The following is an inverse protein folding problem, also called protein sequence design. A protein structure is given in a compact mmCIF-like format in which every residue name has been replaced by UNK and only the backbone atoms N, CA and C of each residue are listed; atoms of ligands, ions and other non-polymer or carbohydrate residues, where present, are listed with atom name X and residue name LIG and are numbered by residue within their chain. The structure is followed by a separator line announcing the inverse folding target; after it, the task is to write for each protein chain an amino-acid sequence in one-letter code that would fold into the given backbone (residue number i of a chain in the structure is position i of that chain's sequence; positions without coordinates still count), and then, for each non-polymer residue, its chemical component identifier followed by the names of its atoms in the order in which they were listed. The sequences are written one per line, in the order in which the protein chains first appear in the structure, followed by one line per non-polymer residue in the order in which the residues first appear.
data_IF_723200198269
#
_entry.id   IF_723200198269
#
_cell.length_a   1.000
_cell.length_b   1.000
_cell.length_c   1.000
_cell.angle_alpha   90.00
_cell.angle_beta   90.00
_cell.angle_gamma   90.00
#
_symmetry.space_group_name_H-M   'P 1'
#
loop_
_entity.id
_entity.type
_entity.pdbx_description
1 polymer ?
#
# COMPACT_ATOMS: atom_id res chain seq x y z
N UNK A 1 -10.40 -8.84 -27.27
CA UNK A 1 -10.37 -8.55 -25.70
C UNK A 1 -9.36 -9.94 -25.21
N UNK A 2 -8.45 -9.69 -24.43
CA UNK A 2 -7.36 -10.22 -24.30
C UNK A 2 -8.16 -10.78 -22.43
N UNK A 3 -8.58 -12.01 -22.84
CA UNK A 3 -8.52 -12.79 -21.04
C UNK A 3 -7.37 -12.84 -20.39
N UNK A 4 -7.56 -11.98 -19.51
CA UNK A 4 -6.51 -11.88 -18.13
C UNK A 4 -6.63 -13.19 -17.59
N UNK A 5 -6.61 -14.55 -17.52
CA UNK A 5 -6.71 -15.03 -17.02
C UNK A 5 -6.36 -15.46 -15.81
N UNK A 6 -6.71 -15.07 -14.41
CA UNK A 6 -5.91 -14.96 -13.17
C UNK A 6 -5.74 -16.22 -12.63
N UNK A 7 -4.45 -16.70 -12.29
CA UNK A 7 -4.16 -18.51 -11.54
C UNK A 7 -4.17 -17.74 -10.14
N UNK A 8 -5.84 -18.37 -9.80
CA UNK A 8 -6.17 -17.84 -8.60
C UNK A 8 -5.69 -19.00 -7.60
N UNK A 9 -5.52 -20.12 -7.89
CA UNK A 9 -4.56 -20.81 -7.34
C UNK A 9 -2.91 -20.56 -6.70
N UNK A 10 -2.33 -20.20 -7.66
CA UNK A 10 -1.18 -19.19 -7.59
C UNK A 10 -1.66 -18.11 -6.19
N UNK A 11 -2.22 -17.24 -7.30
CA UNK A 11 -2.85 -16.35 -5.79
C UNK A 11 -2.86 -16.56 -4.07
N UNK A 12 -3.84 -17.47 -4.41
CA UNK A 12 -3.95 -18.49 -2.58
C UNK A 12 -2.40 -18.79 -2.05
N UNK A 13 -1.79 -19.41 -2.92
CA UNK A 13 -0.70 -19.62 -2.72
C UNK A 13 0.46 -18.55 -1.87
N UNK A 14 0.40 -17.60 -2.34
CA UNK A 14 1.00 -16.27 -2.01
C UNK A 14 0.40 -15.97 -0.24
N UNK A 15 -0.85 -16.22 -0.36
CA UNK A 15 -1.99 -15.59 1.40
C UNK A 15 -1.74 -16.98 2.35
N UNK A 16 -1.26 -17.29 2.51
CA UNK A 16 -0.74 -17.80 3.53
C UNK A 16 -2.36 -18.42 4.88
N UNK A 17 -3.05 -17.54 4.94
CA UNK A 17 -4.37 -17.63 5.75
C UNK A 17 -5.14 -18.69 4.63
N UNK A 18 -5.40 -18.68 3.57
CA UNK A 18 -6.22 -19.17 2.74
C UNK A 18 -6.26 -20.31 2.79
N UNK A 19 -4.80 -21.02 3.26
CA UNK A 19 -4.17 -22.82 2.83
C UNK A 19 -5.12 -23.07 4.58
N UNK A 20 -5.53 -22.21 5.29
CA UNK A 20 -5.74 -23.22 6.72
C UNK A 20 -7.16 -22.78 7.11
N UNK A 21 -7.87 -21.68 6.14
CA UNK A 21 -9.66 -21.00 6.40
C UNK A 21 -10.26 -20.63 5.38
N UNK A 22 -11.40 -20.85 5.18
CA UNK A 22 -11.77 -20.31 4.38
C UNK A 22 -12.53 -18.73 4.55
N UNK A 23 -11.31 -17.57 3.98
CA UNK A 23 -11.52 -16.55 4.95
C UNK A 23 -12.57 -15.38 4.26
N UNK A 24 -13.38 -14.80 4.24
CA UNK A 24 -14.44 -14.46 4.22
C UNK A 24 -14.77 -13.45 4.21
N UNK A 25 -13.76 -12.45 4.75
CA UNK A 25 -13.98 -11.38 5.40
C UNK A 25 -13.10 -10.51 5.21
N UNK A 26 -12.41 -10.26 3.66
CA UNK A 26 -11.81 -9.95 2.69
C UNK A 26 -12.01 -8.16 2.32
N UNK A 27 -13.77 -7.65 3.04
CA UNK A 27 -13.73 -6.20 3.12
C UNK A 27 -13.34 -5.54 4.46
N UNK A 28 -13.14 -6.36 5.00
CA UNK A 28 -12.80 -5.73 6.77
C UNK A 28 -11.40 -5.77 6.45
N UNK A 29 -10.05 -6.52 6.45
CA UNK A 29 -8.47 -6.54 6.58
C UNK A 29 -8.07 -8.00 5.77
N UNK A 30 -7.91 -7.91 4.32
CA UNK A 30 -7.60 -8.80 3.60
C UNK A 30 -6.27 -9.24 4.64
N UNK A 31 -6.07 -11.13 4.84
CA UNK A 31 -4.44 -11.47 4.80
C UNK A 31 -3.64 -10.58 3.95
N UNK A 32 -2.48 -10.11 4.08
CA UNK A 32 -1.14 -10.10 3.52
C UNK A 32 -0.46 -10.87 2.92
N UNK A 33 -0.12 -10.85 1.23
CA UNK A 33 0.65 -11.71 0.32
C UNK A 33 2.02 -11.90 0.81
N UNK A 34 2.18 -13.16 1.11
CA UNK A 34 4.11 -13.63 1.27
C UNK A 34 4.40 -11.99 1.16
N UNK A 35 4.98 -11.76 0.12
CA UNK A 35 5.64 -11.07 -0.88
C UNK A 35 5.66 -9.47 -0.01
N UNK A 36 4.64 -8.94 0.80
CA UNK A 36 3.90 -7.90 1.21
C UNK A 36 4.63 -7.99 2.87
N UNK A 37 4.49 -9.15 2.98
CA UNK A 37 5.25 -9.15 4.79
C UNK A 37 6.28 -9.55 4.58
N UNK A 38 7.32 -10.05 3.90
CA UNK A 38 8.74 -10.13 3.53
C UNK A 38 9.14 -8.36 2.92
N UNK A 39 8.71 -7.65 2.49
CA UNK A 39 9.03 -6.53 1.80
C UNK A 39 9.15 -5.27 3.16
N UNK A 40 7.86 -5.60 4.08
CA UNK A 40 8.11 -4.68 5.57
C UNK A 40 8.73 -4.91 6.20
N UNK A 41 9.05 -6.83 6.45
CA UNK A 41 10.12 -6.88 7.20
C UNK A 41 11.76 -6.20 6.85
N UNK A 42 12.13 -6.91 5.68
CA UNK A 42 13.25 -6.10 5.10
C UNK A 42 13.39 -4.91 5.37
N UNK A 43 12.59 -4.04 5.72
CA UNK A 43 12.48 -2.90 5.63
C UNK A 43 12.56 -2.51 6.94
N UNK A 44 11.97 -3.10 7.88
CA UNK A 44 12.06 -2.50 9.12
C UNK A 44 13.71 -3.23 9.70
N UNK A 45 14.36 -4.07 9.32
CA UNK A 45 15.77 -4.67 8.91
C UNK A 45 17.06 -3.87 8.80
N UNK A 46 16.67 -3.46 7.73
CA UNK A 46 17.04 -2.45 6.97
C UNK A 46 17.65 -1.08 7.55
N UNK A 47 16.27 -0.58 8.60
CA UNK A 47 16.65 0.48 9.54
C UNK A 47 17.00 0.00 10.53
N UNK A 48 17.18 -0.93 10.97
CA UNK A 48 17.41 -1.68 12.17
C UNK A 48 19.22 -1.78 12.20
N UNK A 49 19.44 -2.07 11.47
CA UNK A 49 20.99 -2.12 10.82
C UNK A 49 21.54 -0.35 10.46
N UNK A 50 21.03 0.09 9.56
CA UNK A 50 21.62 0.92 9.36
C UNK A 50 20.94 2.44 10.16
N UNK A 51 20.42 2.51 10.75
CA UNK A 51 19.74 3.34 11.83
C UNK A 51 18.49 4.48 11.02
N UNK A 52 17.62 4.58 11.41
CA UNK A 52 16.18 4.97 11.24
C UNK A 52 16.30 6.48 10.92
N UNK A 53 17.73 7.35 11.09
CA UNK A 53 18.06 8.89 10.40
C UNK A 53 19.26 8.95 9.97
N UNK A 54 19.46 7.31 9.22
CA UNK A 54 20.93 7.73 8.66
C UNK A 54 20.70 8.01 7.11
N UNK A 55 21.58 8.85 6.52
CA UNK A 55 21.50 9.62 5.17
C UNK A 55 20.93 8.41 4.26
N UNK A 56 21.59 7.19 3.78
CA UNK A 56 20.99 5.69 3.05
C UNK A 56 19.82 5.27 3.68
N UNK A 57 18.84 5.48 4.43
CA UNK A 57 17.69 5.11 4.87
C UNK A 57 16.80 6.30 4.57
N UNK A 58 16.85 7.51 4.84
CA UNK A 58 16.29 9.06 4.40
C UNK A 58 16.04 9.41 3.40
N UNK A 59 17.07 8.78 2.44
CA UNK A 59 17.30 8.71 0.65
C UNK A 59 16.04 7.53 -0.22
N UNK A 60 16.35 6.56 0.85
CA UNK A 60 15.42 5.41 0.74
C UNK A 60 14.08 5.69 0.70
N UNK A 61 13.77 5.99 1.76
CA UNK A 61 12.13 7.20 2.20
C UNK A 61 11.39 7.70 1.33
N UNK A 62 12.77 8.08 0.45
CA UNK A 62 12.41 9.16 -0.14
C UNK A 62 11.81 8.96 -1.44
N UNK A 63 12.64 7.97 -1.92
CA UNK A 63 12.76 7.38 -3.10
C UNK A 63 11.29 6.58 -3.24
N UNK A 64 11.65 5.57 -2.20
CA UNK A 64 10.29 4.57 -2.09
C UNK A 64 8.73 5.47 -2.24
N UNK A 65 8.67 6.76 -1.30
CA UNK A 65 7.63 7.08 -1.06
C UNK A 65 7.29 7.50 -2.71
N UNK A 66 8.01 8.36 -3.38
CA UNK A 66 8.13 8.32 -4.65
C UNK A 66 7.63 7.29 -6.22
N UNK A 67 8.40 6.39 -5.69
CA UNK A 67 8.12 5.17 -6.23
C UNK A 67 6.21 4.28 -6.04
N UNK A 68 6.11 4.80 -5.32
CA UNK A 68 4.79 4.18 -4.57
C UNK A 68 3.61 5.31 -5.23
N UNK A 69 3.85 6.19 -5.01
CA UNK A 69 3.24 7.27 -5.63
C UNK A 69 2.81 7.04 -7.29
N UNK A 70 3.97 6.98 -8.21
CA UNK A 70 3.99 6.57 -9.47
C UNK A 70 3.22 5.12 -9.53
N UNK A 71 3.40 4.29 -8.89
CA UNK A 71 2.97 2.57 -9.05
C UNK A 71 1.58 2.90 -9.02
N UNK A 72 1.10 3.85 -7.41
CA UNK A 72 -0.66 3.83 -7.53
C UNK A 72 -1.16 4.65 -8.77
N UNK A 73 -0.52 6.02 -8.92
CA UNK A 73 -1.02 6.82 -10.09
C UNK A 73 -1.38 5.26 -11.45
N UNK A 74 -0.25 4.76 -11.60
CA UNK A 74 -0.45 4.12 -13.15
C UNK A 74 -1.27 3.00 -12.57
N UNK A 75 -1.92 2.55 -11.63
CA UNK A 75 -3.10 1.78 -11.84
C UNK A 75 -4.12 2.11 -11.44
N UNK A 76 -4.16 3.36 -11.17
CA UNK A 76 -5.58 4.13 -11.24
C UNK A 76 -5.99 5.17 -12.33
N UNK A 77 -5.14 5.26 -13.68
CA UNK A 77 -4.95 6.07 -14.31
C UNK A 77 -4.30 7.49 -14.48
N UNK A 78 -3.88 7.56 -13.58
CA UNK A 78 -3.69 9.62 -13.14
C UNK A 78 -2.45 9.82 -12.89
N UNK A 79 -1.91 11.06 -12.18
CA UNK A 79 -0.81 11.39 -12.43
C UNK A 79 -0.28 11.47 -10.89
N UNK A 80 0.69 11.50 -10.75
CA UNK A 80 1.71 10.62 -9.37
C UNK A 80 1.60 12.11 -8.20
N UNK A 81 1.17 13.25 -8.90
CA UNK A 81 0.50 14.80 -7.72
C UNK A 81 -0.39 14.66 -7.54
N UNK A 82 -1.71 14.14 -8.00
CA UNK A 82 -2.60 13.45 -7.54
C UNK A 82 -3.32 12.79 -6.57
N UNK A 83 -1.66 11.75 -6.01
CA UNK A 83 -1.52 10.96 -5.17
C UNK A 83 -1.04 11.17 -3.89
N UNK A 84 -1.97 11.83 -2.43
CA UNK A 84 -1.75 11.36 -1.13
C UNK A 84 -1.61 10.13 -0.55
N UNK A 85 -0.68 9.67 0.04
CA UNK A 85 -0.48 8.53 0.93
C UNK A 85 -1.17 8.74 2.03
N UNK A 86 -2.02 8.09 2.68
CA UNK A 86 -2.48 8.33 4.13
C UNK A 86 -2.42 6.82 4.99
N UNK A 87 -2.69 6.86 6.08
CA UNK A 87 -2.68 5.65 6.95
C UNK A 87 -4.22 4.57 6.39
N UNK A 88 -5.14 5.44 6.57
CA UNK A 88 -6.40 4.82 6.10
C UNK A 88 -7.76 5.82 5.17
N UNK A 89 -8.71 5.15 4.98
CA UNK A 89 -9.62 5.59 4.17
C UNK A 89 -10.34 7.11 5.21
N UNK A 90 -10.46 6.67 6.52
CA UNK A 90 -10.69 7.71 7.20
C UNK A 90 -10.38 9.46 7.04
N UNK A 91 -8.82 8.70 7.53
CA UNK A 91 -8.21 9.59 7.43
C UNK A 91 -8.16 10.63 6.22
N UNK A 92 -8.12 9.84 4.88
CA UNK A 92 -8.36 10.45 3.86
C UNK A 92 -9.59 11.14 3.53
N UNK A 93 -10.86 10.79 4.40
CA UNK A 93 -11.80 11.55 4.03
C UNK A 93 -11.70 12.78 5.19
N UNK A 94 -11.26 12.67 6.02
CA UNK A 94 -10.99 13.81 7.07
C UNK A 94 -9.69 14.82 6.76
N UNK A 95 -8.83 14.47 5.60
CA UNK A 95 -7.97 15.21 4.92
C UNK A 95 -8.87 16.51 3.78
N UNK A 96 -9.83 15.59 3.30
CA UNK A 96 -10.91 16.69 2.30
C UNK A 96 -12.10 17.37 3.06
N UNK A 97 -12.69 16.86 3.83
CA UNK A 97 -13.34 17.85 4.49
C UNK A 97 -12.73 19.08 5.44
N UNK A 98 -11.69 18.61 6.09
CA UNK A 98 -11.16 19.58 6.35
C UNK A 98 -10.06 21.05 5.77
N UNK A 99 -9.74 20.86 4.58
CA UNK A 99 -9.44 20.80 3.80
C UNK A 99 -10.12 22.21 2.59
N UNK A 100 -11.66 22.22 2.34
CA UNK A 100 -12.67 22.51 1.79
C UNK A 100 -13.01 23.88 2.26
N UNK A 101 -12.97 24.91 1.59
CA UNK A 101 -13.40 26.51 2.19
C UNK A 101 -14.81 26.15 1.92
N UNK A 102 -15.32 25.81 3.40
CA UNK A 102 -17.07 25.66 3.57
C UNK A 102 -17.37 27.04 3.67
N UNK A 103 -18.54 27.03 2.66
CA UNK A 103 -19.84 28.48 2.85
C UNK A 103 -21.01 27.61 3.63
N UNK A 104 -21.47 28.89 4.46
CA UNK A 104 -23.13 28.28 4.83
C UNK A 104 -23.75 28.25 3.87
N UNK A 105 -24.51 27.04 4.01
CA UNK A 105 -25.62 26.54 3.32
C UNK A 105 -24.84 25.46 2.08
#
# INVERSE_FOLDING_TARGET
MSSYDIDIERVRREIPATQRVIYMNTGWSGPSPRCVVEAVKARLEFESFEGPTSRPVLESRMQLGKDTREAIASLLHVTAPEITLTQNTTEGINIVLNGLEWAPG
#
